data_IF_546112051766
#
_entry.id   IF_546112051766
#
_cell.length_a   1.000
_cell.length_b   1.000
_cell.length_c   1.000
_cell.angle_alpha   90.00
_cell.angle_beta   90.00
_cell.angle_gamma   90.00
#
_symmetry.space_group_name_H-M   'P 1'
#
loop_
_entity.id
_entity.type
_entity.pdbx_description
1 polymer ?
#
# COMPACT_ATOMS: atom_id res chain seq x y z
N UNK A 1 21.32 -24.72 12.54
CA UNK A 1 19.83 -24.27 12.56
C UNK A 1 19.36 -23.53 11.31
N UNK A 2 18.16 -23.94 10.88
CA UNK A 2 17.55 -23.00 10.04
C UNK A 2 17.04 -21.89 10.37
N UNK A 3 17.66 -20.75 9.69
CA UNK A 3 16.67 -19.54 9.52
C UNK A 3 15.66 -19.40 9.67
N UNK A 4 14.27 -19.46 10.25
CA UNK A 4 12.79 -18.68 9.92
C UNK A 4 12.62 -17.75 9.22
N UNK A 5 12.16 -17.92 8.25
CA UNK A 5 11.74 -16.51 7.30
C UNK A 5 10.58 -16.16 7.50
N UNK A 6 10.60 -15.10 7.89
CA UNK A 6 8.99 -14.03 8.27
C UNK A 6 8.68 -13.78 6.97
N UNK A 7 7.56 -14.08 6.17
CA UNK A 7 6.58 -13.68 5.23
C UNK A 7 5.22 -12.94 6.06
N UNK A 8 5.47 -11.49 5.34
CA UNK A 8 4.61 -10.65 5.56
C UNK A 8 3.60 -10.84 4.32
N UNK A 9 2.24 -10.99 4.64
CA UNK A 9 1.10 -10.88 3.74
C UNK A 9 0.14 -9.78 3.64
N UNK A 10 0.29 -9.03 4.26
CA UNK A 10 -0.75 -7.66 4.69
C UNK A 10 -0.01 -6.75 4.71
N UNK A 11 0.75 -5.89 3.66
CA UNK A 11 1.89 -5.40 3.80
C UNK A 11 1.30 -3.62 2.41
N UNK A 12 0.76 -2.72 3.31
CA UNK A 12 0.30 -2.13 2.35
C UNK A 12 0.78 -1.04 1.80
N UNK A 13 1.11 -0.71 0.94
CA UNK A 13 2.40 0.36 0.35
C UNK A 13 1.24 1.96 0.34
N UNK A 14 2.05 3.19 0.13
CA UNK A 14 1.16 4.18 -0.33
C UNK A 14 2.00 5.00 -1.19
N UNK A 15 2.53 4.55 -2.12
CA UNK A 15 2.88 5.49 -3.21
C UNK A 15 2.22 6.75 -3.77
N UNK A 16 3.33 7.71 -3.91
CA UNK A 16 2.71 9.07 -4.03
C UNK A 16 1.73 9.33 -4.96
N UNK A 17 1.85 8.58 -5.95
CA UNK A 17 0.49 8.56 -7.27
C UNK A 17 -0.56 8.31 -7.11
N UNK A 18 -0.92 7.13 -5.70
CA UNK A 18 -1.47 6.16 -5.13
C UNK A 18 -2.39 7.44 -4.35
N UNK A 19 -1.80 7.77 -3.27
CA UNK A 19 -1.71 8.74 -2.18
C UNK A 19 -2.76 10.23 -2.87
N UNK A 20 -2.29 10.49 -3.99
CA UNK A 20 -2.92 11.42 -5.05
C UNK A 20 -3.96 11.47 -5.72
N UNK A 21 -4.29 10.20 -6.12
CA UNK A 21 -5.55 10.00 -7.08
C UNK A 21 -6.76 9.57 -5.47
N UNK A 22 -6.46 9.33 -4.55
CA UNK A 22 -7.55 9.12 -3.32
C UNK A 22 -8.09 10.37 -3.08
N UNK A 23 -6.82 11.44 -3.12
CA UNK A 23 -7.25 12.98 -2.93
C UNK A 23 -8.02 13.49 -3.73
N UNK A 24 -8.03 13.21 -5.19
CA UNK A 24 -8.92 13.56 -5.95
C UNK A 24 -10.68 13.61 -5.97
N UNK A 25 -10.62 12.40 -4.95
CA UNK A 25 -12.09 12.36 -4.63
C UNK A 25 -12.27 12.08 -2.84
N UNK A 26 -11.50 13.18 -2.49
CA UNK A 26 -11.99 13.16 -1.61
C UNK A 26 -11.40 12.61 -0.17
N UNK A 27 -10.51 11.91 -0.22
CA UNK A 27 -9.79 10.16 0.80
C UNK A 27 -8.68 10.84 1.37
N UNK A 28 -8.97 11.01 2.32
CA UNK A 28 -7.72 12.20 3.48
C UNK A 28 -6.93 10.97 4.25
N UNK A 29 -7.82 9.97 4.93
CA UNK A 29 -7.46 9.33 5.84
C UNK A 29 -7.55 7.99 5.62
N UNK A 30 -7.76 6.49 6.63
CA UNK A 30 -7.86 5.37 6.36
C UNK A 30 -8.05 5.14 7.79
N UNK A 31 -9.32 4.72 7.93
CA UNK A 31 -10.35 4.91 9.41
C UNK A 31 -9.94 5.79 10.45
N UNK A 32 -10.21 6.97 9.94
CA UNK A 32 -9.74 8.02 10.55
C UNK A 32 -8.17 9.03 11.23
N UNK A 33 -7.46 8.56 10.74
CA UNK A 33 -5.89 8.27 10.44
C UNK A 33 -5.72 8.53 9.52
N UNK A 34 -4.85 9.40 9.40
CA UNK A 34 -4.30 10.44 8.31
C UNK A 34 -3.42 9.42 7.57
N UNK A 35 -3.13 9.39 6.17
CA UNK A 35 -2.36 8.80 5.65
C UNK A 35 -0.93 8.80 5.81
N UNK A 36 -0.09 7.62 6.44
CA UNK A 36 0.94 8.31 6.65
C UNK A 36 2.20 8.49 5.44
N UNK A 37 3.09 9.38 5.65
CA UNK A 37 4.05 9.19 4.76
C UNK A 37 5.14 7.83 4.52
N UNK A 38 4.87 7.80 3.39
CA UNK A 38 5.22 6.23 2.70
C UNK A 38 6.33 6.09 1.89
N UNK A 39 7.44 5.23 2.06
CA UNK A 39 8.39 5.18 1.10
C UNK A 39 8.76 3.90 0.91
N UNK A 40 9.45 3.39 0.09
CA UNK A 40 10.32 2.31 -0.28
C UNK A 40 11.38 1.80 0.74
N UNK A 41 12.16 2.76 0.77
CA UNK A 41 13.14 2.99 2.50
C UNK A 41 12.44 2.65 3.54
N UNK A 42 11.59 3.42 4.35
CA UNK A 42 10.53 3.15 5.17
C UNK A 42 10.18 1.62 5.77
N UNK A 43 9.54 1.27 4.41
CA UNK A 43 9.23 0.04 4.14
C UNK A 43 10.12 -0.95 4.62
N UNK A 44 10.91 -1.08 4.15
CA UNK A 44 12.25 -1.92 3.90
C UNK A 44 13.49 -1.89 5.10
N UNK A 45 13.26 -0.68 5.66
CA UNK A 45 13.39 -0.29 7.30
C UNK A 45 13.07 -1.21 8.00
N UNK A 46 11.88 -0.74 8.30
CA UNK A 46 10.69 -1.58 8.91
C UNK A 46 10.51 -3.56 9.09
N UNK A 47 10.81 -3.62 7.48
CA UNK A 47 11.14 -5.26 7.36
C UNK A 47 12.39 -5.88 7.87
N UNK A 48 13.54 -4.77 7.44
CA UNK A 48 14.67 -5.37 8.41
C UNK A 48 14.48 -5.48 10.11
N UNK A 49 13.92 -4.21 10.25
CA UNK A 49 13.84 -4.46 11.95
C UNK A 49 13.33 -5.31 12.30
N UNK A 50 11.95 -6.03 11.77
CA UNK A 50 11.02 -7.17 12.69
C UNK A 50 11.44 -8.12 11.35
N UNK A 51 12.73 -8.46 11.29
CA UNK A 51 13.14 -9.31 10.71
C UNK A 51 12.54 -10.24 9.68
N UNK A 52 11.55 -10.01 8.49
CA UNK A 52 10.38 -9.99 7.37
C UNK A 52 11.92 -9.93 6.66
N UNK A 53 11.54 -11.65 5.51
CA UNK A 53 12.18 -11.76 4.41
C UNK A 53 11.89 -11.44 3.25
N UNK A 54 10.39 -11.12 3.03
CA UNK A 54 9.33 -11.40 1.91
C UNK A 54 8.35 -10.42 2.63
N UNK A 55 7.73 -9.84 1.47
CA UNK A 55 6.37 -8.96 1.75
C UNK A 55 5.62 -8.72 0.62
N UNK A 56 4.75 -9.12 0.95
CA UNK A 56 3.25 -9.82 -0.50
C UNK A 56 2.59 -8.06 -0.10
N UNK A 57 3.04 -6.93 -0.92
CA UNK A 57 2.81 -5.67 -0.92
C UNK A 57 1.51 -6.00 -1.62
N UNK A 58 0.62 -4.67 -1.25
CA UNK A 58 -1.08 -4.11 -1.63
C UNK A 58 -0.91 -2.89 -1.53
N UNK A 59 -2.23 -2.73 -2.12
CA UNK A 59 -2.61 -1.50 -1.97
C UNK A 59 -4.11 -1.07 -1.34
N UNK A 60 -4.52 -0.66 -0.26
CA UNK A 60 -6.09 -0.05 0.15
C UNK A 60 -6.75 -0.09 -0.90
N UNK A 61 -7.95 -0.40 -0.82
CA UNK A 61 -9.15 0.28 -1.77
C UNK A 61 -10.37 1.24 -1.02
N UNK A 62 -10.25 2.19 -1.51
CA UNK A 62 -11.73 3.06 -0.81
C UNK A 62 -12.88 2.64 -1.27
N UNK A 63 -13.43 3.14 0.16
CA UNK A 63 -15.20 2.64 -0.45
C UNK A 63 -15.49 4.14 -1.14
N UNK A 64 -16.15 4.15 -2.57
CA UNK A 64 -16.61 5.12 -2.88
C UNK A 64 -17.78 4.86 -3.75
N UNK A 65 -18.74 5.74 -4.28
CA UNK A 65 -19.99 4.96 -5.28
C UNK A 65 -19.50 5.02 -6.43
N UNK A 66 -18.38 6.08 -7.19
CA UNK A 66 -17.96 5.74 -8.00
C UNK A 66 -17.20 4.38 -8.67
N UNK A 67 -18.37 3.45 -9.39
CA UNK A 67 -17.74 2.45 -9.78
C UNK A 67 -16.61 2.06 -11.11
N UNK A 68 -16.81 3.25 -11.97
CA UNK A 68 -16.22 3.45 -12.79
C UNK A 68 -15.03 4.04 -12.74
N UNK A 69 -14.66 4.69 -12.11
CA UNK A 69 -13.42 5.12 -11.01
C UNK A 69 -12.41 3.88 -10.54
N UNK A 70 -13.51 3.25 -9.65
CA UNK A 70 -12.58 1.96 -8.93
C UNK A 70 -12.41 1.01 -10.04
N UNK A 71 -12.44 0.92 -10.85
CA UNK A 71 -12.15 -0.18 -11.96
C UNK A 71 -10.92 0.54 -12.95
N UNK A 72 -11.46 1.93 -12.81
CA UNK A 72 -9.45 2.55 -13.43
C UNK A 72 -8.47 2.42 -12.14
N UNK A 73 -8.86 2.88 -10.51
CA UNK A 73 -7.64 2.35 -9.69
C UNK A 73 -7.11 1.17 -9.59
N UNK A 74 -8.22 0.24 -9.66
CA UNK A 74 -7.58 -1.46 -9.40
C UNK A 74 -6.68 -1.47 -11.02
N UNK A 75 -6.79 -1.31 -11.95
CA UNK A 75 -5.70 -1.28 -12.87
C UNK A 75 -4.51 -0.70 -12.53
N UNK A 76 -4.50 0.66 -11.96
CA UNK A 76 -3.26 1.76 -11.50
C UNK A 76 -2.55 1.13 -10.70
N UNK A 77 -3.39 0.62 -9.51
CA UNK A 77 -2.54 0.13 -8.62
C UNK A 77 -2.02 -1.55 -8.74
N UNK A 78 -2.57 -2.35 -9.75
CA UNK A 78 -1.69 -3.23 -10.17
C UNK A 78 -0.69 -2.87 -10.96
N UNK A 79 -0.38 -1.58 -11.71
CA UNK A 79 0.57 -1.27 -13.03
C UNK A 79 1.66 -1.00 -11.30
N UNK A 80 1.11 0.31 -10.68
CA UNK A 80 2.68 0.87 -9.89
C UNK A 80 2.90 -0.86 -8.67
N UNK A 81 2.11 -1.87 -8.64
CA UNK A 81 2.65 -2.69 -7.70
C UNK A 81 3.64 -3.83 -8.52
N UNK A 82 3.80 -3.63 -9.74
CA UNK A 82 4.13 -4.11 -10.75
C UNK A 82 5.71 -3.56 -11.15
N UNK A 83 5.85 -1.94 -10.86
CA UNK A 83 7.14 -1.28 -11.36
C UNK A 83 8.15 -1.17 -10.18
#
# INVERSE_FOLDING_TARGET
>A
MKKTRRIDVHHHILPPEFVSKLKEVGVEDGLGVPLPEWSPEKSLSFMKKNKITTAIASTGIPVVEDYAWLRELARFCNDILQS
#
